data_IF_615960956124
#
_entry.id   IF_615960956124
#
_cell.length_a   1.000
_cell.length_b   1.000
_cell.length_c   1.000
_cell.angle_alpha   90.00
_cell.angle_beta   90.00
_cell.angle_gamma   90.00
#
_symmetry.space_group_name_H-M   'P 1'
#
loop_
_entity.id
_entity.type
_entity.pdbx_description
1 polymer ?
#
# COMPACT_ATOMS: atom_id res chain seq x y z
N UNK A 1 9.65 19.82 7.34
CA UNK A 1 9.43 18.57 8.00
C UNK A 1 9.02 18.00 7.12
N UNK A 2 9.57 16.75 6.56
CA UNK A 2 8.76 16.04 5.74
C UNK A 2 7.35 15.20 6.33
N UNK A 3 6.77 15.30 5.14
CA UNK A 3 4.87 14.29 5.71
C UNK A 3 4.90 13.05 5.83
N UNK A 4 4.37 12.60 6.69
CA UNK A 4 4.32 11.13 6.90
C UNK A 4 3.89 10.32 6.04
N UNK A 5 3.47 10.62 4.71
CA UNK A 5 3.80 10.08 3.49
C UNK A 5 5.39 9.99 2.78
N UNK A 6 6.09 10.67 3.16
CA UNK A 6 7.26 10.64 2.63
C UNK A 6 8.41 9.83 3.35
N UNK A 7 8.01 9.87 4.70
CA UNK A 7 8.73 9.23 5.97
C UNK A 7 8.37 7.62 5.64
N UNK A 8 7.25 7.39 4.74
CA UNK A 8 6.63 6.04 4.47
C UNK A 8 7.23 5.43 3.60
N UNK A 9 7.23 6.21 2.53
CA UNK A 9 7.61 6.11 1.17
C UNK A 9 8.77 6.08 0.56
N UNK A 10 9.89 7.09 1.90
CA UNK A 10 11.29 6.56 1.72
C UNK A 10 11.95 4.85 1.91
N UNK A 11 10.89 4.46 2.55
CA UNK A 11 11.43 2.98 3.15
C UNK A 11 10.87 1.86 2.01
N UNK A 12 9.69 2.03 1.78
CA UNK A 12 8.80 1.66 0.42
C UNK A 12 9.34 1.72 -1.06
N UNK A 13 9.75 2.57 -1.20
CA UNK A 13 10.40 2.97 -2.63
C UNK A 13 11.79 2.22 -3.00
N UNK A 14 12.80 1.84 -1.55
CA UNK A 14 13.56 1.54 -1.75
C UNK A 14 13.83 -0.57 -2.23
N UNK A 15 12.34 -1.23 -1.96
CA UNK A 15 12.11 -1.99 -2.74
C UNK A 15 11.74 -2.13 -3.95
N UNK A 16 11.00 -0.84 -4.72
CA UNK A 16 10.38 -0.78 -5.73
C UNK A 16 11.36 -0.56 -6.64
N UNK A 17 12.09 -1.81 -7.30
CA UNK A 17 12.90 -1.66 -7.91
C UNK A 17 12.74 -0.54 -8.97
N UNK A 18 14.17 -1.08 -10.57
CA UNK A 18 14.03 -0.03 -11.66
C UNK A 18 13.06 -0.82 -12.58
N UNK A 19 13.03 -0.50 -13.85
CA UNK A 19 12.57 -0.98 -14.86
C UNK A 19 12.75 -2.93 -14.93
N UNK A 20 11.50 -3.63 -14.86
CA UNK A 20 11.76 -4.85 -14.95
C UNK A 20 10.91 -5.60 -16.15
N UNK A 21 11.44 -6.69 -16.56
CA UNK A 21 10.19 -6.91 -17.23
C UNK A 21 10.72 -8.58 -17.52
N UNK A 22 9.78 -9.36 -16.47
CA UNK A 22 10.07 -10.78 -16.40
C UNK A 22 9.01 -11.51 -17.11
N UNK A 23 9.37 -13.16 -18.05
CA UNK A 23 8.54 -13.73 -18.38
C UNK A 23 7.32 -14.14 -17.28
N UNK A 24 8.07 -14.47 -16.23
CA UNK A 24 7.07 -15.36 -15.46
C UNK A 24 6.63 -13.83 -13.49
N UNK A 25 6.47 -12.65 -14.26
CA UNK A 25 5.88 -11.54 -13.68
C UNK A 25 4.66 -11.89 -13.97
N UNK A 26 3.61 -12.16 -13.27
CA UNK A 26 2.18 -11.59 -13.76
C UNK A 26 1.67 -10.67 -13.90
N UNK A 27 2.25 -9.21 -13.26
CA UNK A 27 1.98 -7.58 -13.64
C UNK A 27 2.94 -7.02 -14.90
N UNK A 28 3.55 -7.58 -15.74
CA UNK A 28 4.81 -7.89 -17.16
C UNK A 28 5.35 -6.51 -17.14
N UNK A 29 5.73 -5.27 -17.93
CA UNK A 29 6.45 -4.43 -17.07
C UNK A 29 6.52 -3.58 -16.70
N UNK A 30 7.15 -3.67 -15.41
CA UNK A 30 7.17 -2.37 -14.46
C UNK A 30 8.27 -1.79 -13.84
N UNK A 31 7.75 -0.43 -13.33
CA UNK A 31 9.06 0.57 -13.31
C UNK A 31 8.82 1.02 -12.00
N UNK A 32 9.74 1.49 -10.96
CA UNK A 32 9.50 1.91 -9.97
C UNK A 32 7.75 1.18 -9.16
N UNK A 33 7.76 -0.20 -9.00
CA UNK A 33 6.91 -0.75 -8.24
C UNK A 33 5.70 -0.32 -9.41
N UNK A 34 5.41 0.72 -10.48
CA UNK A 34 4.57 0.28 -10.93
C UNK A 34 4.88 -0.76 -12.56
N UNK A 35 3.40 -1.42 -12.21
CA UNK A 35 3.36 -2.97 -13.28
C UNK A 35 2.43 -1.78 -14.56
N UNK A 36 2.69 -2.18 -15.57
CA UNK A 36 1.59 -2.31 -16.71
C UNK A 36 0.40 -2.40 -16.86
N UNK A 37 0.36 -4.21 -16.03
CA UNK A 37 -0.94 -4.30 -15.89
C UNK A 37 -1.86 -3.51 -14.69
N UNK A 38 -1.24 -3.19 -13.42
CA UNK A 38 -1.39 -2.44 -12.38
C UNK A 38 -2.50 -0.87 -13.34
N UNK A 39 -1.86 -0.88 -13.79
CA UNK A 39 -2.44 0.91 -14.65
C UNK A 39 -3.26 0.48 -15.47
N UNK A 40 -2.88 -0.67 -16.44
CA UNK A 40 -4.35 -0.85 -17.23
C UNK A 40 -5.59 -1.44 -16.48
N UNK A 41 -5.53 -2.23 -15.15
CA UNK A 41 -6.41 -2.29 -14.45
C UNK A 41 -7.67 -0.80 -13.83
N UNK A 42 -6.48 -0.07 -13.17
CA UNK A 42 -7.12 1.28 -13.11
C UNK A 42 -7.41 1.64 -13.82
N UNK A 43 -7.14 2.19 -15.34
CA UNK A 43 -7.45 2.34 -16.69
C UNK A 43 -8.90 2.17 -16.74
N UNK A 44 -9.35 0.58 -17.12
CA UNK A 44 -10.42 -0.27 -16.91
C UNK A 44 -11.33 0.15 -15.71
N UNK A 45 -10.91 0.50 -15.00
CA UNK A 45 -11.33 0.65 -13.62
C UNK A 45 -12.63 1.99 -13.43
N UNK A 46 -11.57 3.14 -14.10
CA UNK A 46 -11.98 4.53 -14.33
C UNK A 46 -12.67 4.46 -15.38
N UNK A 47 -12.70 3.86 -17.10
CA UNK A 47 -13.83 3.64 -17.95
C UNK A 47 -15.28 2.91 -17.23
N UNK A 48 -15.59 2.24 -16.49
CA UNK A 48 -16.30 1.08 -16.05
C UNK A 48 -17.02 2.19 -15.11
N UNK A 49 -16.01 3.34 -13.95
CA UNK A 49 -17.15 3.84 -13.43
C UNK A 49 -17.62 5.42 -14.25
N UNK A 50 -16.89 6.15 -15.36
CA UNK A 50 -17.44 6.41 -16.04
C UNK A 50 -18.89 6.10 -17.02
N UNK A 51 -18.84 4.51 -17.23
CA UNK A 51 -20.29 4.34 -17.75
C UNK A 51 -21.32 3.95 -16.40
N UNK A 52 -21.29 3.52 -15.17
CA UNK A 52 -22.08 4.01 -14.31
C UNK A 52 -22.68 4.93 -14.38
N UNK A 53 -22.06 6.25 -14.61
CA UNK A 53 -22.16 7.61 -14.52
C UNK A 53 -23.26 7.62 -15.74
N UNK A 54 -23.32 7.02 -16.69
CA UNK A 54 -24.39 7.26 -17.96
C UNK A 54 -23.23 8.28 -18.75
N UNK A 55 -22.00 8.01 -18.76
CA UNK A 55 -20.42 8.48 -19.76
C UNK A 55 -20.47 7.67 -20.54
N UNK A 56 -19.59 8.38 -22.30
CA UNK A 56 -19.19 7.73 -23.05
C UNK A 56 -17.51 7.86 -23.10
N UNK A 57 -17.04 6.86 -23.42
CA UNK A 57 -15.07 7.43 -23.20
C UNK A 57 -15.38 8.04 -25.46
N UNK A 58 -16.16 7.74 -25.94
CA UNK A 58 -16.00 8.05 -27.44
C UNK A 58 -16.55 9.71 -27.67
N UNK A 59 -15.70 10.32 -27.75
CA UNK A 59 -16.00 11.91 -28.10
C UNK A 59 -15.49 12.35 -26.85
N UNK A 60 -14.97 11.56 -25.94
CA UNK A 60 -14.84 12.35 -24.89
C UNK A 60 -13.83 13.78 -24.22
N UNK A 61 -14.00 14.80 -24.46
CA UNK A 61 -13.51 15.51 -24.24
C UNK A 61 -13.62 17.00 -23.85
N UNK A 62 -12.78 17.99 -23.69
CA UNK A 62 -13.08 19.16 -22.40
C UNK A 62 -12.64 19.23 -21.41
N UNK A 63 -13.07 20.03 -20.34
CA UNK A 63 -12.74 20.02 -18.60
C UNK A 63 -12.96 18.67 -18.06
N UNK A 64 -13.89 17.61 -18.68
CA UNK A 64 -14.19 16.39 -17.78
C UNK A 64 -13.21 15.44 -18.43
N UNK A 65 -12.59 15.43 -19.34
CA UNK A 65 -11.75 14.44 -19.97
C UNK A 65 -10.18 14.94 -19.28
N UNK A 66 -9.80 15.87 -19.06
CA UNK A 66 -9.35 16.31 -18.11
C UNK A 66 -8.63 15.92 -16.40
N UNK A 67 -10.54 15.33 -15.97
CA UNK A 67 -10.23 14.99 -14.73
C UNK A 67 -10.15 13.24 -14.71
N UNK A 68 -10.27 13.07 -15.87
CA UNK A 68 -10.43 11.60 -16.07
C UNK A 68 -9.26 11.16 -15.49
N UNK A 69 -8.83 10.05 -14.34
CA UNK A 69 -8.21 8.98 -13.93
C UNK A 69 -7.38 8.38 -15.04
N UNK A 70 -7.33 8.33 -16.51
CA UNK A 70 -6.93 7.42 -16.96
C UNK A 70 -5.55 8.53 -17.61
N UNK A 71 -5.56 10.17 -17.74
CA UNK A 71 -4.70 10.93 -17.33
C UNK A 71 -3.85 10.94 -16.55
N UNK A 72 -3.86 10.90 -15.69
CA UNK A 72 -2.99 10.60 -14.73
C UNK A 72 -2.37 9.35 -14.71
N UNK A 73 -3.10 8.08 -15.51
CA UNK A 73 -2.05 7.53 -15.65
C UNK A 73 -1.43 7.13 -16.79
N UNK A 74 -1.68 7.97 -17.85
CA UNK A 74 -0.75 8.62 -19.43
C UNK A 74 0.64 9.24 -18.75
N UNK A 75 1.56 9.02 -18.48
CA UNK A 75 2.98 9.48 -17.67
C UNK A 75 3.94 9.83 -18.62
N UNK A 76 4.04 9.52 -19.99
CA UNK A 76 4.37 9.81 -21.12
C UNK A 76 3.96 11.11 -22.11
N UNK A 77 2.56 11.20 -21.55
CA UNK A 77 1.68 12.30 -22.04
C UNK A 77 1.55 12.48 -23.58
N UNK A 78 1.56 11.06 -24.40
CA UNK A 78 1.02 10.82 -25.81
C UNK A 78 0.00 10.78 -26.58
N UNK A 79 -0.77 10.42 -25.20
CA UNK A 79 -2.56 10.49 -25.04
C UNK A 79 -3.34 8.54 -24.86
N UNK A 80 -2.32 7.60 -24.58
CA UNK A 80 -2.85 6.48 -24.11
C UNK A 80 -2.41 6.04 -23.08
N UNK A 81 -2.65 4.87 -22.77
CA UNK A 81 -1.83 4.07 -21.69
C UNK A 81 -0.95 2.71 -21.74
N UNK A 82 -0.37 2.78 -22.00
CA UNK A 82 0.58 1.59 -22.82
C UNK A 82 2.45 1.01 -22.22
N UNK A 83 2.91 0.69 -22.78
CA UNK A 83 4.67 0.28 -22.43
C UNK A 83 5.28 1.09 -22.07
N UNK A 84 5.30 2.20 -22.56
CA UNK A 84 6.05 3.57 -23.26
C UNK A 84 6.09 4.26 -21.68
N UNK A 85 5.05 5.04 -21.35
CA UNK A 85 4.25 4.97 -20.10
C UNK A 85 5.24 4.35 -18.73
N UNK A 86 5.19 3.31 -18.89
CA UNK A 86 6.10 2.50 -17.55
C UNK A 86 7.67 2.91 -18.06
N UNK A 87 8.05 2.62 -18.95
CA UNK A 87 9.95 3.22 -19.11
C UNK A 87 9.57 4.82 -19.15
N UNK A 88 8.67 5.11 -19.11
CA UNK A 88 8.60 7.07 -18.92
C UNK A 88 8.59 7.21 -17.51
N UNK A 89 8.00 6.70 -16.78
CA UNK A 89 7.58 6.45 -14.96
C UNK A 89 8.78 7.22 -14.48
N UNK A 90 8.78 8.53 -14.08
CA UNK A 90 9.19 8.88 -13.20
C UNK A 90 8.98 8.57 -11.46
N UNK A 91 10.42 8.69 -10.66
CA UNK A 91 10.24 8.21 -9.07
C UNK A 91 8.81 9.15 -8.88
N UNK A 92 8.59 10.41 -9.39
CA UNK A 92 7.26 11.49 -8.67
C UNK A 92 6.24 10.83 -9.33
N UNK A 93 6.28 10.48 -10.35
CA UNK A 93 5.13 10.25 -10.62
C UNK A 93 4.66 8.73 -10.32
N UNK A 94 5.78 7.88 -9.88
CA UNK A 94 5.24 6.77 -9.01
C UNK A 94 4.98 6.96 -7.58
N UNK A 95 5.34 7.97 -6.84
CA UNK A 95 5.18 8.28 -5.51
C UNK A 95 3.85 9.09 -5.87
N UNK A 96 3.05 9.31 -6.54
CA UNK A 96 1.90 10.06 -6.22
C UNK A 96 1.23 8.94 -6.75
N UNK A 97 0.94 7.99 -7.70
CA UNK A 97 0.14 6.85 -7.62
C UNK A 97 0.34 6.04 -6.44
N UNK A 98 0.96 6.07 -5.92
CA UNK A 98 1.41 5.39 -4.32
C UNK A 98 0.81 5.99 -3.27
N UNK A 99 1.00 7.20 -3.50
CA UNK A 99 -0.03 7.67 -2.22
C UNK A 99 -1.40 7.88 -2.70
N UNK A 100 -2.05 8.51 -4.12
CA UNK A 100 -3.21 7.69 -4.39
C UNK A 100 -4.07 6.56 -4.12
N UNK A 101 -3.04 5.62 -4.39
CA UNK A 101 -3.77 4.48 -4.57
C UNK A 101 -3.54 3.42 -3.42
N UNK A 102 -2.07 3.78 -2.71
CA UNK A 102 -1.93 2.70 -1.50
C UNK A 102 -2.24 3.58 -0.15
N UNK A 103 -1.84 5.12 0.25
CA UNK A 103 -1.50 5.76 1.16
C UNK A 103 -3.22 6.06 1.37
N UNK A 104 -3.79 7.01 0.66
CA UNK A 104 -4.98 7.78 0.46
C UNK A 104 -6.28 6.31 0.82
N UNK A 105 -6.13 5.73 -0.06
CA UNK A 105 -7.35 4.50 -0.05
C UNK A 105 -7.30 3.80 0.91
N UNK A 106 -6.23 3.67 2.13
CA UNK A 106 -6.25 2.77 3.25
C UNK A 106 -6.45 4.22 4.24
N UNK A 107 -6.41 5.33 4.11
CA UNK A 107 -6.80 6.00 5.55
C UNK A 107 -5.22 6.23 6.37
N UNK A 108 -4.45 6.23 5.47
CA UNK A 108 -2.73 5.98 6.10
C UNK A 108 -2.60 7.08 7.10
N UNK A 109 -3.15 8.22 6.83
CA UNK A 109 -2.81 9.95 7.12
C UNK A 109 -3.70 9.84 8.51
N UNK A 110 -4.39 9.20 8.65
CA UNK A 110 -5.84 9.20 9.70
C UNK A 110 -4.55 7.99 11.12
N UNK A 111 -4.07 7.50 10.55
CA UNK A 111 -3.17 6.76 11.56
C UNK A 111 -1.83 7.15 12.40
N UNK A 112 -1.56 6.81 13.47
CA UNK A 112 -0.32 7.09 13.95
C UNK A 112 0.94 7.00 13.28
N UNK A 113 1.99 7.35 13.36
CA UNK A 113 2.71 7.40 12.10
C UNK A 113 3.39 5.48 12.12
N UNK A 114 4.04 5.03 13.33
CA UNK A 114 4.28 3.69 13.02
C UNK A 114 3.51 2.81 12.30
N UNK A 115 2.21 2.82 12.67
CA UNK A 115 0.82 2.00 12.15
C UNK A 115 0.86 2.36 10.64
N UNK A 116 0.55 3.84 10.24
CA UNK A 116 0.61 4.77 8.86
C UNK A 116 1.87 3.44 7.96
N UNK A 117 2.86 3.95 9.04
CA UNK A 117 3.97 2.96 8.20
C UNK A 117 4.24 1.66 7.56
N UNK A 118 3.54 0.67 8.55
CA UNK A 118 3.44 -0.27 8.33
C UNK A 118 2.60 -0.91 7.49
N UNK A 119 0.95 -0.30 7.56
CA UNK A 119 0.24 -0.38 6.36
C UNK A 119 0.65 0.06 5.66
N UNK A 120 0.70 0.67 5.15
CA UNK A 120 1.28 1.56 3.55
C UNK A 120 2.18 0.42 2.54
N UNK A 121 3.44 0.24 3.77
CA UNK A 121 4.27 -1.00 3.31
C UNK A 121 3.61 -2.32 2.63
N UNK A 122 2.83 -2.82 3.60
CA UNK A 122 2.27 -4.44 2.99
C UNK A 122 1.15 -4.05 2.34
N UNK A 123 0.70 -3.21 1.92
CA UNK A 123 -0.59 -2.41 0.96
C UNK A 123 0.18 -2.53 -0.35
N UNK A 124 1.39 -1.81 -0.43
CA UNK A 124 2.22 -1.87 -1.75
C UNK A 124 2.87 -3.39 -2.00
N UNK A 125 3.03 -4.27 -1.28
CA UNK A 125 3.59 -5.74 -0.93
C UNK A 125 2.89 -6.57 -1.23
N UNK A 126 1.12 -6.69 -0.78
CA UNK A 126 0.55 -7.88 -0.08
C UNK A 126 -0.47 -7.38 -0.65
N UNK A 127 -0.77 -6.29 -0.72
CA UNK A 127 -2.50 -6.05 -1.28
C UNK A 127 -2.65 -5.01 0.05
N UNK A 128 -3.57 -4.01 -0.16
CA UNK A 128 -4.18 -3.28 0.72
C UNK A 128 -5.18 -3.58 2.00
N UNK A 129 -6.10 -5.01 1.29
CA UNK A 129 -7.14 -6.01 1.94
C UNK A 129 -6.23 -6.31 3.15
N UNK A 130 -5.46 -7.40 2.72
CA UNK A 130 -4.41 -8.16 3.75
C UNK A 130 -3.93 -6.89 4.65
N UNK A 131 -3.06 -6.44 4.07
CA UNK A 131 -2.22 -5.12 5.27
C UNK A 131 -3.54 -4.90 6.18
N UNK A 132 -4.58 -4.23 5.59
CA UNK A 132 -5.30 -3.67 6.75
C UNK A 132 -5.58 -4.85 7.93
N UNK A 133 -6.40 -5.91 7.37
CA UNK A 133 -6.58 -6.97 8.11
C UNK A 133 -5.55 -7.17 9.29
N UNK A 134 -3.96 -7.61 8.89
CA UNK A 134 -3.05 -7.37 9.67
C UNK A 134 -2.87 -6.30 10.43
N UNK A 135 -3.09 -5.15 10.41
CA UNK A 135 -3.15 -4.25 11.29
C UNK A 135 -4.32 -4.48 12.18
N UNK A 136 -5.54 -4.35 12.16
CA UNK A 136 -6.53 -4.67 12.59
C UNK A 136 -6.32 -5.95 13.99
N UNK A 137 -5.96 -6.49 12.87
CA UNK A 137 -5.98 -8.19 14.12
C UNK A 137 -4.77 -7.67 15.22
N UNK A 138 -3.51 -7.01 14.73
CA UNK A 138 -2.67 -6.37 15.88
C UNK A 138 -3.03 -5.32 16.99
N UNK A 139 -4.14 -4.55 16.07
CA UNK A 139 -4.89 -3.86 17.36
C UNK A 139 -5.16 -4.15 18.19
N UNK A 140 -6.46 -5.26 17.77
CA UNK A 140 -7.14 -5.94 18.95
C UNK A 140 -6.55 -7.23 20.08
N UNK A 141 -5.13 -7.67 19.20
CA UNK A 141 -4.28 -7.91 20.44
C UNK A 141 -4.06 -7.72 21.20
N UNK A 142 -3.44 -6.23 21.28
CA UNK A 142 -2.35 -5.70 21.73
C UNK A 142 -3.71 -4.60 22.86
N UNK A 143 -4.36 -4.48 22.13
CA UNK A 143 -5.70 -3.73 22.73
C UNK A 143 -6.48 -4.67 24.03
N UNK A 144 -6.71 -5.71 23.31
CA UNK A 144 -7.21 -7.10 24.67
C UNK A 144 -6.39 -7.00 25.87
N UNK A 145 -4.92 -7.30 25.23
CA UNK A 145 -4.16 -7.86 26.24
C UNK A 145 -3.37 -6.54 27.45
N UNK A 146 -3.85 -4.78 26.89
CA UNK A 146 -3.54 -3.78 27.41
C UNK A 146 -4.28 -2.50 27.75
N UNK A 147 -5.22 -2.62 27.06
CA UNK A 147 -6.28 -1.23 26.99
C UNK A 147 -7.13 -1.63 27.90
N UNK A 148 -7.62 -0.42 29.24
CA UNK A 148 -8.46 -0.60 30.41
C UNK A 148 -9.86 -1.15 29.79
N UNK A 149 -9.84 -0.24 28.72
CA UNK A 149 -11.43 -0.05 27.47
C UNK A 149 -11.36 -0.32 26.97
N UNK A 150 -11.65 -2.05 25.94
CA UNK A 150 -11.19 -2.14 25.05
C UNK A 150 -12.40 -2.83 24.39
N UNK A 151 -12.66 -2.68 22.70
CA UNK A 151 -13.78 -3.18 22.05
C UNK A 151 -13.12 -3.49 20.95
N UNK A 152 -13.33 -5.01 20.55
CA UNK A 152 -12.52 -5.40 18.98
C UNK A 152 -13.43 -4.57 18.06
N UNK A 153 -12.33 -4.27 17.04
CA UNK A 153 -13.06 -3.94 15.59
C UNK A 153 -13.06 -5.02 14.34
N UNK A 154 -13.70 -5.37 13.65
CA UNK A 154 -13.77 -6.28 12.61
C UNK A 154 -12.47 -6.59 11.76
N UNK A 155 -11.89 -7.24 12.21
CA UNK A 155 -10.70 -7.94 10.79
C UNK A 155 -11.02 -8.21 9.42
N UNK A 156 -12.08 -6.79 8.98
CA UNK A 156 -12.30 -7.05 7.24
C UNK A 156 -11.56 -6.13 6.32
N UNK A 157 -10.47 -5.95 6.14
CA UNK A 157 -9.55 -5.51 5.63
C UNK A 157 -10.06 -3.57 5.18
N UNK A 158 -10.96 -3.04 6.12
CA UNK A 158 -11.00 -1.92 5.71
C UNK A 158 -10.81 -1.07 6.79
N UNK A 159 -9.97 0.04 6.54
CA UNK A 159 -8.98 1.09 7.83
C UNK A 159 -10.52 1.73 7.28
N UNK A 160 -11.56 1.59 8.60
CA UNK A 160 -12.55 2.50 8.92
C UNK A 160 -12.30 3.60 10.17
N UNK A 161 -13.71 4.29 10.19
CA UNK A 161 -13.59 5.19 11.47
C UNK A 161 -13.28 4.05 12.91
N UNK A 162 -13.72 3.23 12.94
CA UNK A 162 -13.67 2.47 14.29
C UNK A 162 -12.33 1.54 14.23
N UNK A 163 -11.40 1.51 13.19
CA UNK A 163 -10.26 0.75 13.01
C UNK A 163 -9.43 2.15 13.70
N UNK A 164 -9.52 3.53 12.71
CA UNK A 164 -8.81 4.96 13.44
C UNK A 164 -8.85 4.93 14.73
N UNK A 165 -10.06 4.51 15.62
CA UNK A 165 -10.33 5.01 16.81
C UNK A 165 -9.78 4.07 17.80
N UNK A 166 -9.60 2.96 17.42
CA UNK A 166 -8.58 1.98 18.18
C UNK A 166 -7.11 2.30 17.88
N UNK A 167 -7.01 2.46 16.92
CA UNK A 167 -5.44 3.19 16.31
C UNK A 167 -4.81 4.38 17.39
N UNK A 168 -5.63 4.89 17.36
CA UNK A 168 -5.72 6.40 18.54
C UNK A 168 -5.76 6.28 20.00
N UNK A 169 -6.57 5.07 20.18
CA UNK A 169 -6.57 4.89 21.89
C UNK A 169 -5.43 4.20 22.33
N UNK A 170 -4.75 3.17 20.87
CA UNK A 170 -3.35 2.72 21.78
C UNK A 170 -1.96 3.56 21.06
N UNK A 171 -1.88 4.50 20.45
CA UNK A 171 -1.39 5.62 20.33
C UNK A 171 -1.27 6.50 21.65
N UNK A 172 -2.70 6.67 22.41
CA UNK A 172 -2.75 7.41 23.38
C UNK A 172 -2.34 6.34 24.60
N UNK A 173 -1.83 5.72 24.92
CA UNK A 173 -1.49 4.55 25.40
C UNK A 173 -0.25 4.42 25.33
N UNK A 174 0.19 4.70 24.24
CA UNK A 174 1.51 4.51 23.87
C UNK A 174 2.35 3.32 23.65
N UNK A 175 1.57 2.59 22.94
CA UNK A 175 1.03 1.19 22.59
C UNK A 175 1.50 0.91 20.97
N UNK A 176 1.52 1.94 20.61
CA UNK A 176 0.92 2.09 18.72
C UNK A 176 2.28 1.29 18.26
N UNK A 177 3.48 1.65 18.59
CA UNK A 177 4.99 0.98 18.26
C UNK A 177 5.06 -0.39 18.99
N UNK A 178 4.47 -0.94 19.64
CA UNK A 178 4.18 -2.51 19.94
C UNK A 178 3.06 -3.11 18.87
N UNK A 179 2.44 -2.44 18.65
CA UNK A 179 1.27 -2.85 17.65
C UNK A 179 1.95 -2.49 16.46
N UNK A 180 2.75 -2.39 15.84
CA UNK A 180 3.06 -2.28 14.75
C UNK A 180 3.97 -3.38 14.45
N UNK A 181 5.06 -3.18 15.31
CA UNK A 181 5.86 -4.53 15.43
C UNK A 181 4.88 -5.86 15.45
N UNK A 182 4.03 -5.93 16.54
CA UNK A 182 3.13 -6.88 16.32
C UNK A 182 2.35 -7.53 15.14
N UNK A 183 2.03 -6.19 14.50
CA UNK A 183 1.43 -6.65 12.96
C UNK A 183 3.04 -6.99 11.40
N UNK A 184 3.99 -6.77 11.86
CA UNK A 184 5.30 -7.56 10.92
C UNK A 184 5.60 -8.78 11.73
N UNK A 185 5.28 -8.90 12.90
CA UNK A 185 5.36 -10.75 13.33
C UNK A 185 4.02 -11.30 12.49
N UNK A 186 3.22 -10.89 12.38
CA UNK A 186 1.76 -11.42 11.77
C UNK A 186 2.17 -11.92 10.33
N UNK A 187 3.09 -10.86 10.08
CA UNK A 187 3.15 -10.88 8.36
C UNK A 187 4.55 -11.44 8.13
N UNK A 188 5.60 -11.87 9.04
CA UNK A 188 6.59 -12.69 8.51
C UNK A 188 5.89 -14.39 9.04
N UNK A 189 5.19 -14.38 9.95
CA UNK A 189 4.26 -15.46 9.82
C UNK A 189 3.11 -16.00 8.03
N UNK A 190 2.78 -14.81 8.09
CA UNK A 190 1.70 -14.82 6.58
C UNK A 190 2.85 -15.44 5.76
N UNK A 191 3.72 -15.05 5.37
CA UNK A 191 5.11 -15.00 4.21
C UNK A 191 5.24 -16.59 4.42
N UNK A 192 5.57 -17.44 5.65
CA UNK A 192 6.24 -18.66 6.03
C UNK A 192 5.33 -19.13 5.51
N UNK A 193 3.79 -19.45 6.36
CA UNK A 193 2.47 -19.87 5.35
C UNK A 193 2.22 -20.09 4.02
N UNK A 194 2.15 -18.79 3.15
CA UNK A 194 1.99 -18.75 1.99
C UNK A 194 3.12 -19.62 1.54
N UNK A 195 4.37 -19.49 1.60
CA UNK A 195 5.13 -20.38 1.09
C UNK A 195 5.46 -21.57 1.09
N UNK A 196 4.78 -22.17 2.46
CA UNK A 196 4.82 -23.51 2.59
C UNK A 196 3.67 -24.18 1.57
N UNK A 197 2.22 -23.27 1.61
CA UNK A 197 1.20 -24.10 1.13
C UNK A 197 1.24 -23.46 -0.19
N UNK A 198 2.22 -22.70 -1.16
CA UNK A 198 2.48 -22.60 -2.49
C UNK A 198 4.18 -22.75 -2.85
N UNK A 199 4.48 -24.23 -2.85
CA UNK A 199 6.16 -24.23 -2.84
C UNK A 199 6.81 -23.51 -4.13
N UNK A 200 5.93 -23.13 -4.98
CA UNK A 200 6.60 -21.66 -6.51
C UNK A 200 7.09 -20.99 -5.62
N UNK A 201 6.37 -20.40 -4.18
CA UNK A 201 6.67 -19.06 -4.15
C UNK A 201 8.01 -19.04 -3.15
N UNK A 202 8.65 -20.09 -2.91
CA UNK A 202 9.41 -20.06 -1.49
C UNK A 202 10.80 -19.59 -2.24
N UNK A 203 10.87 -19.61 -3.32
CA UNK A 203 12.04 -18.77 -3.84
C UNK A 203 12.05 -17.56 -3.25
N UNK A 204 10.79 -16.23 -3.01
CA UNK A 204 10.77 -15.06 -2.48
C UNK A 204 10.39 -15.01 -0.88
N UNK A 205 10.85 -16.47 -0.80
CA UNK A 205 10.62 -16.00 0.79
C UNK A 205 11.42 -15.05 1.62
N UNK A 206 12.56 -15.75 1.15
CA UNK A 206 13.83 -14.67 1.99
C UNK A 206 13.57 -13.39 1.47
N UNK A 207 13.80 -12.89 0.29
CA UNK A 207 13.17 -11.84 0.01
C UNK A 207 12.22 -11.05 0.92
N UNK A 208 11.22 -11.67 0.83
CA UNK A 208 9.94 -11.57 1.82
C UNK A 208 10.69 -10.86 3.58
N UNK A 209 11.12 -11.62 4.21
CA UNK A 209 11.32 -11.62 5.60
C UNK A 209 12.48 -10.62 5.60
N UNK A 210 13.09 -10.74 4.75
CA UNK A 210 14.48 -9.42 4.47
C UNK A 210 14.02 -7.58 4.94
N UNK A 211 12.71 -7.73 3.75
CA UNK A 211 11.89 -6.51 3.70
C UNK A 211 11.36 -6.53 4.95
N UNK A 212 10.60 -7.33 5.73
CA UNK A 212 10.17 -7.45 6.77
C UNK A 212 10.80 -6.75 7.83
N UNK A 213 12.10 -7.41 8.10
CA UNK A 213 13.19 -6.98 9.06
C UNK A 213 13.75 -5.76 8.96
N UNK A 214 14.30 -6.00 7.81
CA UNK A 214 14.47 -3.91 7.34
C UNK A 214 13.36 -3.28 7.61
N UNK A 215 11.76 -3.37 7.25
CA UNK A 215 11.34 -2.22 8.19
C UNK A 215 10.97 -2.74 9.34
N UNK A 216 11.16 -3.24 9.96
CA UNK A 216 11.59 -3.36 11.63
C UNK A 216 12.22 -2.48 12.62
N UNK A 217 13.70 -2.69 11.77
CA UNK A 217 14.68 -1.80 12.15
C UNK A 217 14.75 -0.34 11.33
N UNK A 218 13.39 0.37 10.81
CA UNK A 218 13.62 1.47 10.51
C UNK A 218 12.32 1.79 11.25
N UNK A 219 11.55 1.31 11.85
CA UNK A 219 10.58 1.42 12.78
C UNK A 219 11.28 1.59 14.65
N UNK A 220 12.12 1.15 14.63
CA UNK A 220 13.02 1.49 15.91
C UNK A 220 13.83 2.83 15.56
N UNK A 221 14.41 3.00 14.26
CA UNK A 221 14.81 4.04 14.17
C UNK A 221 13.87 4.92 14.43
N UNK A 222 12.80 5.52 13.62
CA UNK A 222 12.04 6.34 13.44
C UNK A 222 10.85 6.61 15.16
N UNK A 223 11.33 5.38 16.42
CA UNK A 223 11.03 5.13 17.35
C UNK A 223 11.45 6.27 18.28
N UNK A 224 13.03 6.29 18.24
CA UNK A 224 14.10 6.69 18.84
C UNK A 224 14.08 8.37 18.34
N UNK A 225 13.44 8.76 17.09
CA UNK A 225 13.49 10.26 16.40
C UNK A 225 12.39 10.85 16.98
N UNK A 226 11.30 10.52 17.50
CA UNK A 226 10.24 10.65 17.97
C UNK A 226 9.81 10.65 19.28
#
# INVERSE_FOLDING_TARGET
MADTFSLAHAFTEKWEGGLSHHPADPGGLTNHGISLRWVQDLVRQARQECLHQRRSCDGCSGPQAARCPSRTLDMDMDGDVDADDIRACTKKQAAALFRTHFWDKTACAALPLPLAIVLYDGAANMGAPRSVRQVQQAMNMIGEALLDHFVAVAEDGRMGPRSIDLARALAAAGLDWLTARTSLRLRRTFYRSLAARRPDLKVFLTGWINRADALENYLARQEREN
#
